data_IF_312400770546
#
_entry.id   IF_312400770546
#
_cell.length_a   1.000
_cell.length_b   1.000
_cell.length_c   1.000
_cell.angle_alpha   90.00
_cell.angle_beta   90.00
_cell.angle_gamma   90.00
#
_symmetry.space_group_name_H-M   'P 1'
#
loop_
_entity.id
_entity.type
_entity.pdbx_description
1 polymer ?
#
# COMPACT_ATOMS: atom_id res chain seq x y z
N UNK A 1 4.40 35.32 -20.34
CA UNK A 1 5.83 35.49 -19.00
C UNK A 1 5.73 34.14 -18.64
N UNK A 2 6.45 33.15 -19.29
CA UNK A 2 7.09 31.76 -18.49
C UNK A 2 7.25 32.07 -17.15
N UNK A 3 6.45 31.99 -16.31
CA UNK A 3 7.00 31.37 -14.74
C UNK A 3 7.90 30.35 -14.72
N UNK A 4 9.14 30.34 -15.16
CA UNK A 4 10.24 29.34 -14.69
C UNK A 4 9.74 28.81 -13.01
N UNK A 5 8.95 27.73 -13.21
CA UNK A 5 8.82 27.30 -11.23
C UNK A 5 10.20 26.75 -11.40
N UNK A 6 10.61 26.95 -10.29
CA UNK A 6 11.76 26.22 -9.58
C UNK A 6 11.68 25.49 -9.31
N UNK A 7 12.04 23.96 -8.85
CA UNK A 7 11.90 23.23 -8.65
C UNK A 7 12.21 22.96 -6.91
N UNK A 8 11.45 23.04 -6.38
CA UNK A 8 11.54 23.33 -5.17
C UNK A 8 12.12 22.07 -4.25
N UNK A 9 13.78 22.36 -4.34
CA UNK A 9 14.39 20.62 -3.61
C UNK A 9 14.05 20.26 -2.25
N UNK A 10 13.08 20.72 -1.65
CA UNK A 10 12.38 20.23 -0.70
C UNK A 10 11.19 19.68 -1.00
N UNK A 11 10.60 19.39 -1.98
CA UNK A 11 9.64 18.49 -2.38
C UNK A 11 9.80 17.05 -2.65
N UNK A 12 9.31 16.41 -1.33
CA UNK A 12 9.43 15.02 -0.99
C UNK A 12 8.69 14.13 -1.87
N UNK A 13 8.70 13.67 -2.69
CA UNK A 13 8.39 12.34 -3.86
C UNK A 13 8.03 10.97 -3.18
N UNK A 14 6.64 10.56 -2.52
CA UNK A 14 6.24 9.14 -2.46
C UNK A 14 6.35 8.15 -3.59
N UNK A 15 7.11 7.63 -3.92
CA UNK A 15 7.07 6.21 -4.62
C UNK A 15 6.65 4.93 -3.58
N UNK A 16 5.81 4.42 -4.54
CA UNK A 16 5.16 2.99 -4.63
C UNK A 16 6.44 1.94 -4.01
N UNK A 17 6.18 1.23 -2.81
CA UNK A 17 7.88 0.32 -2.44
C UNK A 17 7.19 -1.07 -3.71
N UNK A 18 8.42 -1.00 -4.22
CA UNK A 18 8.78 -2.20 -5.08
C UNK A 18 8.70 -3.89 -4.73
N UNK A 19 9.01 -3.76 -3.54
CA UNK A 19 9.01 -5.77 -2.95
C UNK A 19 7.62 -5.95 -2.20
N UNK A 20 7.19 -7.34 -1.93
CA UNK A 20 5.92 -7.60 -1.47
C UNK A 20 6.81 -7.23 0.20
N UNK A 21 8.04 -7.47 0.95
CA UNK A 21 7.76 -7.60 2.36
C UNK A 21 7.81 -5.40 2.31
N UNK A 22 8.04 -4.85 1.36
CA UNK A 22 7.68 -2.99 1.83
C UNK A 22 6.68 -2.62 2.09
N UNK A 23 5.79 -3.36 0.82
CA UNK A 23 4.60 -3.32 0.67
C UNK A 23 3.44 -3.59 2.10
N UNK A 24 3.74 -4.63 2.62
CA UNK A 24 3.53 -5.25 4.20
C UNK A 24 3.79 -4.24 5.22
N UNK A 25 5.06 -3.39 4.98
CA UNK A 25 5.69 -2.59 6.28
C UNK A 25 4.91 -1.57 5.74
N UNK A 26 4.46 -1.33 4.58
CA UNK A 26 3.86 0.16 4.27
C UNK A 26 2.39 0.27 4.65
N UNK A 27 1.50 -0.81 4.69
CA UNK A 27 0.37 -1.11 5.17
C UNK A 27 0.33 -1.13 6.67
N UNK A 28 1.13 -1.59 7.10
CA UNK A 28 1.08 -1.53 8.78
C UNK A 28 1.83 -0.25 9.26
N UNK A 29 1.96 0.78 8.14
CA UNK A 29 2.51 2.24 8.96
C UNK A 29 1.38 3.09 8.39
N UNK A 30 0.67 2.92 7.24
CA UNK A 30 -0.05 3.72 7.03
C UNK A 30 -1.51 3.38 6.91
N UNK A 31 -2.40 2.44 7.05
CA UNK A 31 -3.41 1.71 7.35
C UNK A 31 -3.65 1.99 9.15
N UNK A 32 -5.42 2.62 9.02
CA UNK A 32 -5.49 2.21 10.68
C UNK A 32 -5.87 1.06 11.25
N UNK A 33 -6.31 -0.20 10.35
CA UNK A 33 -5.79 -1.36 10.54
C UNK A 33 -5.29 -1.65 9.50
N UNK A 34 -4.56 -2.93 9.89
CA UNK A 34 -3.68 -3.57 9.02
C UNK A 34 -3.39 -5.60 9.81
N UNK A 35 -3.85 -6.41 9.09
CA UNK A 35 -3.60 -7.73 9.34
C UNK A 35 -3.23 -8.91 8.38
N UNK A 36 -2.52 -9.32 8.71
CA UNK A 36 -1.91 -10.95 8.07
C UNK A 36 -1.66 -11.96 8.70
N UNK A 37 -2.87 -12.87 8.38
CA UNK A 37 -2.69 -13.85 8.55
C UNK A 37 -2.06 -15.00 7.51
N UNK A 38 -1.23 -15.43 8.14
CA UNK A 38 -1.00 -16.64 7.34
C UNK A 38 -0.96 -18.10 7.89
N UNK A 39 -1.23 -19.11 6.88
CA UNK A 39 -1.86 -20.23 6.93
C UNK A 39 -1.50 -21.22 6.17
N UNK A 40 -0.90 -22.38 6.47
CA UNK A 40 -0.57 -23.76 5.29
C UNK A 40 -1.77 -24.10 4.90
N UNK A 41 -1.23 -25.03 3.72
CA UNK A 41 -2.52 -25.44 3.34
C UNK A 41 -2.84 -27.01 4.26
N UNK A 42 -4.37 -27.30 4.11
CA UNK A 42 -5.17 -26.55 2.90
C UNK A 42 -5.94 -25.45 3.55
N UNK A 43 -5.83 -24.64 5.11
CA UNK A 43 -6.22 -23.65 5.47
C UNK A 43 -5.61 -22.69 4.25
N UNK A 44 -6.66 -21.56 4.38
CA UNK A 44 -6.57 -20.23 3.36
C UNK A 44 -5.85 -19.05 4.84
N UNK A 45 -4.87 -18.09 3.96
CA UNK A 45 -4.23 -17.22 4.48
C UNK A 45 -5.38 -16.19 4.48
N UNK A 46 -5.29 -14.79 4.99
CA UNK A 46 -6.26 -13.92 5.34
C UNK A 46 -5.38 -12.28 5.27
N UNK A 47 -5.68 -11.62 4.47
CA UNK A 47 -5.14 -9.81 4.56
C UNK A 47 -5.94 -9.06 5.21
N UNK A 48 -6.47 -7.83 5.76
CA UNK A 48 -7.16 -6.99 6.10
C UNK A 48 -6.10 -5.30 6.01
N UNK A 49 -7.13 -4.71 5.26
CA UNK A 49 -6.15 -3.49 4.99
C UNK A 49 -7.17 -2.03 5.61
N UNK A 50 -7.43 -1.15 6.07
CA UNK A 50 -8.34 -0.21 6.41
C UNK A 50 -7.67 1.04 5.91
N UNK A 51 -8.00 1.95 5.70
CA UNK A 51 -7.84 3.68 5.37
C UNK A 51 -8.90 4.10 5.26
N UNK A 52 -9.30 5.32 6.38
CA UNK A 52 -10.51 5.81 6.43
C UNK A 52 -11.55 4.94 5.83
N UNK A 53 -12.16 5.35 4.45
CA UNK A 53 -13.59 4.48 3.82
C UNK A 53 -13.27 3.63 3.45
N UNK A 54 -11.88 3.61 2.97
CA UNK A 54 -11.25 2.05 2.24
C UNK A 54 -11.05 0.78 3.27
N UNK A 55 -12.24 0.05 2.67
CA UNK A 55 -11.70 -1.07 3.57
C UNK A 55 -11.36 -2.50 3.18
N UNK A 56 -10.23 -3.43 3.17
CA UNK A 56 -9.56 -4.71 1.86
C UNK A 56 -9.39 -6.01 2.69
N UNK A 57 -10.04 -6.69 2.01
CA UNK A 57 -10.17 -7.64 2.89
C UNK A 57 -9.85 -9.03 1.82
N UNK A 58 -9.28 -9.86 2.34
CA UNK A 58 -9.22 -11.46 0.75
C UNK A 58 -8.47 -12.71 1.48
N UNK A 59 -8.92 -13.29 1.28
CA UNK A 59 -8.55 -14.51 2.37
C UNK A 59 -8.07 -15.39 0.26
N UNK A 60 -6.90 -16.16 0.66
CA UNK A 60 -5.68 -16.69 -0.05
C UNK A 60 -5.34 -18.37 0.30
N UNK A 61 -4.51 -18.60 -0.99
CA UNK A 61 -3.71 -20.00 -0.55
C UNK A 61 -2.15 -18.75 -0.62
N UNK A 62 -1.49 -19.66 0.40
CA UNK A 62 0.20 -19.05 0.71
C UNK A 62 1.06 -19.03 -0.20
N UNK A 63 0.97 -19.32 -1.75
CA UNK A 63 1.39 -19.50 -2.89
C UNK A 63 1.09 -18.28 -3.49
N UNK A 64 0.26 -17.65 -3.58
CA UNK A 64 -0.52 -16.38 -3.85
C UNK A 64 -0.20 -15.10 -3.56
N UNK A 65 0.98 -14.95 -2.01
CA UNK A 65 0.84 -14.07 -1.17
C UNK A 65 1.29 -13.42 -1.53
N UNK A 66 2.26 -13.12 -2.63
CA UNK A 66 2.70 -11.48 -3.46
C UNK A 66 1.92 -10.82 -4.10
N UNK A 67 0.95 -11.99 -5.09
CA UNK A 67 -0.06 -11.24 -5.93
C UNK A 67 -1.00 -10.16 -4.94
N UNK A 68 -1.74 -11.05 -3.93
CA UNK A 68 -2.95 -10.71 -3.56
C UNK A 68 -2.01 -9.35 -2.33
N UNK A 69 -1.09 -9.58 -1.83
CA UNK A 69 -0.31 -8.54 -1.19
C UNK A 69 -0.07 -7.14 -1.96
N UNK A 70 -0.18 -7.45 -3.00
CA UNK A 70 0.11 -6.28 -4.63
C UNK A 70 -1.04 -5.73 -4.67
N UNK A 71 -2.14 -6.40 -4.67
CA UNK A 71 -3.29 -5.73 -5.13
C UNK A 71 -4.00 -5.35 -4.05
N UNK A 72 -3.79 -5.80 -2.35
CA UNK A 72 -4.59 -4.78 -1.60
C UNK A 72 -3.80 -3.76 -1.35
N UNK A 73 -2.46 -3.66 -1.82
CA UNK A 73 -1.70 -2.69 -1.51
C UNK A 73 -2.09 -1.18 -2.81
N UNK A 74 -2.27 -1.96 -3.63
CA UNK A 74 -2.63 -1.09 -4.67
C UNK A 74 -3.98 -0.46 -4.66
N UNK A 75 -5.10 -0.74 -4.26
CA UNK A 75 -6.54 -0.64 -3.30
C UNK A 75 -6.04 0.75 -2.60
N UNK A 76 -5.04 0.57 -1.55
CA UNK A 76 -4.60 0.97 -0.35
C UNK A 76 -3.96 2.54 -0.48
N UNK A 77 -2.92 2.34 -1.87
CA UNK A 77 -2.00 2.95 -2.59
C UNK A 77 -2.77 4.49 -3.10
N UNK A 78 -3.73 3.71 -4.32
CA UNK A 78 -4.34 4.71 -4.91
C UNK A 78 -5.61 5.60 -4.08
N UNK A 79 -6.29 5.31 -2.78
CA UNK A 79 -7.04 6.10 -1.82
C UNK A 79 -6.13 6.92 -0.93
N UNK A 80 -4.92 6.34 -0.93
CA UNK A 80 -4.26 7.10 0.21
C UNK A 80 -3.56 8.54 -0.33
N UNK A 81 -3.63 9.34 0.21
CA UNK A 81 -3.32 10.79 -0.49
C UNK A 81 -2.42 11.35 0.67
N UNK A 82 -0.87 11.42 0.74
CA UNK A 82 0.18 12.08 1.31
C UNK A 82 -0.61 13.21 2.57
N UNK A 83 0.12 13.51 3.42
CA UNK A 83 0.20 14.88 4.45
C UNK A 83 0.83 16.03 3.95
N UNK A 84 1.79 15.68 3.07
CA UNK A 84 3.15 16.56 2.14
C UNK A 84 3.54 15.69 1.52
N UNK A 85 4.12 17.04 -0.07
CA UNK A 85 4.79 16.27 -1.15
C UNK A 85 3.87 15.45 -2.23
N UNK A 86 4.47 14.96 -3.00
CA UNK A 86 3.62 14.05 -4.18
C UNK A 86 3.53 12.91 -4.25
N UNK A 87 2.55 12.03 -4.55
CA UNK A 87 2.22 10.78 -4.60
C UNK A 87 2.29 10.31 -5.71
N UNK A 88 3.26 9.43 -6.54
CA UNK A 88 3.37 8.42 -7.72
C UNK A 88 2.90 7.84 -8.33
N UNK A 89 1.60 7.69 -9.04
CA UNK A 89 1.27 6.65 -9.30
C UNK A 89 1.87 5.49 -10.47
#
# INVERSE_FOLDING_TARGET
>A
MLVEEKMDPNLVVHNAPSCTCSRMVWLGNHCEGFQLALAEKPHKSMITATLAEVAVKADFDIDDLREVVGEVFWQIWHSWTPAAGIKVE
#
